data_IF_210588568702
#
_entry.id   IF_210588568702
#
_cell.length_a   1.000
_cell.length_b   1.000
_cell.length_c   1.000
_cell.angle_alpha   90.00
_cell.angle_beta   90.00
_cell.angle_gamma   90.00
#
_symmetry.space_group_name_H-M   'P 1'
#
loop_
_entity.id
_entity.type
_entity.pdbx_description
1 polymer ?
#
# COMPACT_ATOMS: atom_id res chain seq x y z
N UNK A 1 -66.31 34.35 0.03
CA UNK A 1 -64.64 34.45 1.16
C UNK A 1 -63.86 35.26 0.24
N UNK A 2 -63.47 36.51 0.71
CA UNK A 2 -63.33 37.31 -0.68
C UNK A 2 -61.82 37.85 0.54
N UNK A 3 -60.70 37.14 -0.24
CA UNK A 3 -59.01 37.57 -0.15
C UNK A 3 -59.37 39.31 0.15
N UNK A 4 -58.69 39.34 1.39
CA UNK A 4 -58.45 41.16 1.68
C UNK A 4 -57.52 41.43 1.12
N UNK A 5 -57.15 41.59 0.31
CA UNK A 5 -55.90 42.62 -0.65
C UNK A 5 -55.15 43.21 0.12
N UNK A 6 -55.81 44.34 1.09
CA UNK A 6 -55.25 45.48 1.46
C UNK A 6 -53.90 44.96 2.21
N UNK A 7 -53.77 43.52 2.80
CA UNK A 7 -52.46 42.87 3.99
C UNK A 7 -51.35 42.96 2.87
N UNK A 8 -51.43 42.71 1.68
CA UNK A 8 -50.52 42.86 0.56
C UNK A 8 -49.85 43.81 0.02
N UNK A 9 -50.54 45.35 0.42
CA UNK A 9 -50.12 46.56 0.24
C UNK A 9 -49.74 47.46 1.51
N UNK A 10 -49.58 46.68 2.43
CA UNK A 10 -48.72 47.18 3.76
C UNK A 10 -47.38 47.52 3.75
N UNK A 11 -46.70 48.78 3.54
CA UNK A 11 -44.75 48.59 3.71
C UNK A 11 -44.44 48.19 4.51
N UNK A 12 -44.64 47.48 5.49
CA UNK A 12 -44.26 46.76 6.05
C UNK A 12 -44.01 45.32 5.92
N UNK A 13 -45.21 44.45 4.83
CA UNK A 13 -44.95 43.19 4.41
C UNK A 13 -44.24 43.14 3.39
N UNK A 14 -44.01 43.98 2.21
CA UNK A 14 -43.07 43.88 1.39
C UNK A 14 -41.85 44.44 1.66
N UNK A 15 -41.46 44.88 2.87
CA UNK A 15 -39.98 45.07 3.18
C UNK A 15 -39.82 43.21 4.00
N UNK A 16 -40.30 43.37 4.73
CA UNK A 16 -40.32 41.51 5.22
C UNK A 16 -39.71 40.56 4.01
N UNK A 17 -40.90 40.52 3.00
CA UNK A 17 -40.30 39.42 1.75
C UNK A 17 -39.06 39.93 1.07
N UNK A 18 -38.98 41.19 0.93
CA UNK A 18 -37.31 41.29 0.47
C UNK A 18 -36.46 41.12 1.07
N UNK A 19 -36.32 41.14 2.44
CA UNK A 19 -35.43 40.77 3.46
C UNK A 19 -35.35 38.70 3.34
N UNK A 20 -36.55 38.44 3.70
CA UNK A 20 -36.62 37.32 3.40
C UNK A 20 -36.35 36.36 2.38
N UNK A 21 -36.27 37.04 1.15
CA UNK A 21 -35.72 36.40 -0.12
C UNK A 21 -34.16 36.83 -0.20
N UNK A 22 -33.63 37.95 0.29
CA UNK A 22 -32.10 38.15 0.13
C UNK A 22 -31.46 37.76 1.18
N UNK A 23 -32.22 37.07 2.51
CA UNK A 23 -30.86 36.25 2.93
C UNK A 23 -31.47 34.78 2.67
N UNK A 24 -32.73 34.22 1.88
CA UNK A 24 -32.98 33.16 1.47
C UNK A 24 -31.69 32.74 -0.05
N UNK A 25 -31.40 33.76 -0.90
CA UNK A 25 -30.29 33.88 -1.87
C UNK A 25 -29.09 33.69 -1.26
N UNK A 26 -28.84 34.59 -0.01
CA UNK A 26 -27.44 34.64 0.36
C UNK A 26 -27.26 33.44 0.89
N UNK A 27 -28.34 32.67 1.75
CA UNK A 27 -27.96 30.98 2.57
C UNK A 27 -27.71 30.42 0.98
N UNK A 28 -28.50 30.26 -0.40
CA UNK A 28 -28.52 29.34 -1.48
C UNK A 28 -26.79 29.61 -1.73
N UNK A 29 -26.70 30.44 -2.32
CA UNK A 29 -25.03 30.82 -2.24
C UNK A 29 -24.26 30.64 -1.57
N UNK A 30 -24.61 30.49 -0.27
CA UNK A 30 -23.44 30.21 0.58
C UNK A 30 -23.54 28.48 0.60
N UNK A 31 -24.26 27.77 0.52
CA UNK A 31 -24.37 26.50 0.64
C UNK A 31 -23.87 25.89 -0.47
N UNK A 32 -24.51 26.36 -1.56
CA UNK A 32 -23.35 25.97 -2.94
C UNK A 32 -22.52 25.95 -3.32
N UNK A 33 -21.77 27.53 -2.41
CA UNK A 33 -20.11 27.28 -2.40
C UNK A 33 -19.16 26.29 -1.82
N UNK A 34 -20.35 26.31 -0.42
CA UNK A 34 -19.43 25.04 0.56
C UNK A 34 -19.69 23.74 -0.24
N UNK A 35 -20.95 23.53 -0.88
CA UNK A 35 -21.00 22.08 -1.71
C UNK A 35 -19.96 22.13 -2.70
N UNK A 36 -19.70 23.34 -3.50
CA UNK A 36 -18.81 23.02 -4.72
C UNK A 36 -17.49 22.81 -4.34
N UNK A 37 -17.05 23.62 -3.11
CA UNK A 37 -15.47 23.38 -2.65
C UNK A 37 -15.13 22.20 -1.96
N UNK A 38 -16.44 21.56 -1.63
CA UNK A 38 -16.62 20.62 -1.08
C UNK A 38 -16.50 19.01 -1.98
N UNK A 39 -16.63 19.15 -3.03
CA UNK A 39 -16.69 18.57 -4.18
C UNK A 39 -15.46 18.46 -5.17
N UNK A 40 -14.87 19.63 -4.77
CA UNK A 40 -13.60 20.21 -5.72
C UNK A 40 -12.36 19.46 -5.08
N UNK A 41 -12.67 19.76 -3.78
CA UNK A 41 -11.22 18.93 -2.76
C UNK A 41 -11.32 17.71 -3.50
N UNK A 42 -12.26 16.94 -2.99
CA UNK A 42 -12.95 15.19 -3.19
C UNK A 42 -12.37 14.64 -4.83
N UNK A 43 -13.06 15.82 -5.86
CA UNK A 43 -12.47 14.75 -6.90
C UNK A 43 -10.89 15.54 -7.46
N UNK A 44 -10.49 16.52 -6.62
CA UNK A 44 -9.42 16.62 -6.68
C UNK A 44 -8.06 15.59 -6.10
N UNK A 45 -8.67 14.95 -4.89
CA UNK A 45 -8.00 14.00 -4.29
C UNK A 45 -8.24 12.95 -4.86
N UNK A 46 -9.46 12.24 -5.59
CA UNK A 46 -9.39 11.13 -6.50
C UNK A 46 -8.84 11.61 -7.68
N UNK A 47 -8.78 12.63 -8.39
CA UNK A 47 -8.03 12.51 -9.35
C UNK A 47 -6.42 12.65 -9.09
N UNK A 48 -5.95 12.81 -7.78
CA UNK A 48 -4.63 12.91 -7.84
C UNK A 48 -4.42 10.98 -7.21
N UNK A 49 -5.47 10.47 -6.52
CA UNK A 49 -4.88 9.39 -6.31
C UNK A 49 -5.07 8.31 -7.86
N UNK A 50 -5.80 8.56 -8.15
CA UNK A 50 -6.07 7.85 -9.53
C UNK A 50 -4.64 8.22 -10.61
N UNK A 51 -4.10 9.15 -10.43
CA UNK A 51 -2.93 9.93 -11.19
C UNK A 51 -1.99 8.70 -10.57
N UNK A 52 -1.95 8.76 -9.19
CA UNK A 52 -0.91 8.03 -8.73
C UNK A 52 -0.63 6.59 -8.70
N UNK A 53 -1.93 5.73 -9.01
CA UNK A 53 -2.32 5.00 -9.42
C UNK A 53 -1.71 4.69 -10.85
N UNK A 54 -2.34 5.25 -11.72
CA UNK A 54 -1.67 4.90 -13.27
C UNK A 54 -0.36 5.18 -12.82
N UNK A 55 0.64 5.60 -12.88
CA UNK A 55 1.65 6.01 -12.48
C UNK A 55 2.49 4.91 -11.87
N UNK A 56 2.16 4.23 -10.81
CA UNK A 56 2.70 3.03 -10.62
C UNK A 56 1.91 1.30 -11.05
N UNK A 57 1.27 2.24 -12.14
CA UNK A 57 1.07 0.98 -13.35
C UNK A 57 1.58 1.10 -14.25
N UNK A 58 2.80 2.15 -14.32
CA UNK A 58 4.11 2.46 -15.70
C UNK A 58 4.84 1.61 -15.23
N UNK A 59 5.65 1.23 -13.79
CA UNK A 59 6.58 0.90 -13.26
C UNK A 59 6.45 -0.33 -13.26
N UNK A 60 7.67 -0.96 -13.40
CA UNK A 60 8.21 -2.75 -13.47
C UNK A 60 8.84 -3.03 -11.95
N UNK A 61 7.66 -2.39 -10.80
CA UNK A 61 8.11 -2.70 -9.47
C UNK A 61 6.82 -3.47 -9.18
N UNK A 62 6.81 -4.33 -8.37
CA UNK A 62 5.14 -4.49 -7.64
C UNK A 62 5.13 -3.90 -6.55
N UNK A 63 4.19 -3.07 -6.66
CA UNK A 63 3.62 -2.57 -5.30
C UNK A 63 2.43 -2.90 -4.71
N UNK A 64 2.63 -3.22 -3.37
CA UNK A 64 0.96 -3.61 -2.45
C UNK A 64 1.13 -2.50 -1.13
N UNK A 65 0.18 -1.96 -1.07
CA UNK A 65 -0.25 -0.75 -0.19
C UNK A 65 -1.16 -1.58 1.25
N UNK A 66 -0.91 -1.60 2.25
CA UNK A 66 -1.55 -2.40 3.34
C UNK A 66 -2.39 -1.35 4.40
N UNK A 67 -3.49 -1.05 4.56
CA UNK A 67 -3.81 -0.24 5.64
C UNK A 67 -3.15 -1.31 7.29
N UNK A 68 -3.89 -0.69 8.49
CA UNK A 68 -2.88 -0.93 9.09
C UNK A 68 -3.60 -2.19 9.74
N UNK A 69 -4.35 -2.48 9.46
CA UNK A 69 -5.49 -4.02 9.17
C UNK A 69 -4.35 -5.08 8.62
N UNK A 70 -3.44 -4.56 7.66
CA UNK A 70 -3.03 -5.51 6.87
C UNK A 70 -3.92 -6.19 5.87
N UNK A 71 -4.69 -5.01 5.17
CA UNK A 71 -5.73 -5.53 3.78
C UNK A 71 -4.90 -4.31 2.82
N UNK A 72 -5.23 -5.10 1.69
CA UNK A 72 -4.82 -4.64 0.37
C UNK A 72 -5.78 -2.68 0.20
N UNK A 73 -5.30 -2.12 0.07
CA UNK A 73 -6.09 -0.53 -0.44
C UNK A 73 -5.60 -0.40 -1.65
N UNK A 74 -4.65 -0.59 -2.51
CA UNK A 74 -3.91 -0.90 -3.47
C UNK A 74 -2.95 -2.04 -3.71
N UNK A 75 -3.42 -2.55 -5.33
CA UNK A 75 -1.89 -3.52 -5.45
C UNK A 75 -1.40 -2.70 -7.36
N UNK A 76 -0.67 -2.90 -7.83
CA UNK A 76 -0.04 -2.02 -9.03
C UNK A 76 -0.11 -3.33 -9.87
N UNK A 77 -0.19 -2.92 -11.47
CA UNK A 77 -0.23 -4.01 -12.58
C UNK A 77 0.67 -5.31 -12.11
N UNK A 78 2.33 -4.36 -11.82
CA UNK A 78 3.57 -5.43 -11.83
C UNK A 78 3.47 -6.50 -11.42
N UNK A 79 2.64 -6.12 -9.32
CA UNK A 79 2.75 -7.36 -8.39
C UNK A 79 1.39 -8.39 -9.39
N UNK A 80 0.51 -7.84 -9.71
CA UNK A 80 -0.86 -9.02 -10.47
C UNK A 80 -0.17 -9.86 -11.40
N UNK A 81 0.89 -9.06 -12.34
CA UNK A 81 1.73 -9.81 -13.38
C UNK A 81 2.37 -11.14 -12.86
N UNK A 82 3.12 -10.12 -11.48
CA UNK A 82 4.08 -11.15 -10.91
C UNK A 82 3.82 -12.45 -10.41
N UNK A 83 2.21 -12.26 -10.07
CA UNK A 83 1.36 -13.19 -9.13
C UNK A 83 0.49 -13.92 -9.83
N UNK A 84 0.16 -13.52 -11.06
CA UNK A 84 -0.87 -14.35 -11.70
C UNK A 84 -2.38 -13.91 -11.06
N UNK A 85 -2.13 -12.76 -10.23
CA UNK A 85 -3.26 -12.07 -9.28
C UNK A 85 -4.82 -12.17 -10.39
N UNK A 86 -5.71 -12.28 -10.20
CA UNK A 86 -6.84 -12.19 -11.20
C UNK A 86 -7.64 -10.62 -10.35
N UNK A 87 -7.96 -9.60 -11.54
CA UNK A 87 -8.23 -8.17 -11.14
C UNK A 87 -9.19 -8.27 -9.87
N UNK A 88 -10.42 -9.22 -9.92
CA UNK A 88 -11.21 -9.04 -9.24
C UNK A 88 -11.04 -9.38 -7.88
N UNK A 89 -9.90 -10.29 -8.02
CA UNK A 89 -9.53 -10.69 -6.43
C UNK A 89 -8.49 -9.72 -5.88
N UNK A 90 -7.85 -8.75 -6.92
CA UNK A 90 -6.78 -7.85 -6.48
C UNK A 90 -8.10 -6.43 -6.09
N UNK A 91 -9.12 -6.09 -6.84
CA UNK A 91 -9.85 -5.09 -6.56
C UNK A 91 -10.84 -5.34 -5.53
N UNK A 92 -10.90 -7.07 -5.14
CA UNK A 92 -11.50 -6.94 -3.67
C UNK A 92 -11.02 -6.64 -2.02
N UNK A 93 -10.22 -5.29 -2.73
CA UNK A 93 -9.43 -5.29 -1.00
C UNK A 93 -8.77 -6.09 -0.25
N UNK A 94 -7.99 -7.67 -0.46
CA UNK A 94 -7.80 -8.87 -0.18
C UNK A 94 -7.06 -8.11 1.25
N UNK A 95 -7.01 -9.32 1.89
CA UNK A 95 -5.89 -9.12 3.44
C UNK A 95 -4.75 -9.81 2.52
N UNK A 96 -3.85 -9.28 3.35
CA UNK A 96 -2.14 -9.54 3.09
C UNK A 96 -2.41 -11.28 3.21
N UNK A 97 -2.65 -12.22 4.03
CA UNK A 97 -2.54 -13.42 3.93
C UNK A 97 -3.42 -14.17 2.71
N UNK A 98 -4.31 -13.22 2.22
CA UNK A 98 -5.26 -14.37 0.89
C UNK A 98 -4.37 -14.10 -0.14
N UNK A 99 -3.18 -12.97 -0.10
CA UNK A 99 -2.47 -12.63 -1.33
C UNK A 99 -0.91 -13.77 -1.34
N UNK A 100 -1.05 -14.13 -0.21
CA UNK A 100 0.01 -15.45 -0.34
C UNK A 100 -0.52 -16.41 -0.08
N UNK A 101 -2.19 -16.69 0.21
CA UNK A 101 -2.37 -18.10 -0.08
C UNK A 101 -2.58 -18.05 -1.55
N UNK A 102 -3.29 -16.98 -2.30
CA UNK A 102 -3.30 -17.33 -3.79
C UNK A 102 -1.84 -17.68 -4.51
N UNK A 103 -0.85 -17.21 -3.94
CA UNK A 103 0.56 -17.34 -4.35
C UNK A 103 1.10 -18.54 -4.42
N UNK A 104 0.30 -19.46 -2.88
CA UNK A 104 0.86 -20.96 -3.12
C UNK A 104 -0.33 -21.75 -3.74
N UNK A 105 -1.61 -21.59 -4.43
CA UNK A 105 -2.06 -22.45 -4.78
C UNK A 105 -1.93 -22.26 -6.62
N UNK A 106 -1.38 -21.13 -6.35
CA UNK A 106 -0.53 -21.03 -8.06
C UNK A 106 1.05 -21.57 -8.10
N UNK A 107 1.39 -22.18 -7.07
CA UNK A 107 2.98 -22.77 -6.70
C UNK A 107 3.69 -21.54 -7.35
N UNK A 108 3.62 -20.13 -7.09
CA UNK A 108 4.13 -19.12 -7.39
C UNK A 108 6.08 -19.04 -6.79
N UNK A 109 5.66 -19.57 -5.47
CA UNK A 109 6.97 -19.70 -4.61
C UNK A 109 7.94 -20.66 -5.21
N UNK A 110 9.16 -20.34 -5.59
CA UNK A 110 10.58 -21.33 -5.61
C UNK A 110 10.83 -22.24 -4.15
N UNK A 111 10.07 -23.07 -3.89
CA UNK A 111 10.26 -23.70 -2.52
C UNK A 111 9.81 -24.74 -2.49
N UNK A 112 9.60 -25.99 -1.76
CA UNK A 112 8.82 -26.85 -0.98
C UNK A 112 8.04 -26.96 -0.66
N UNK A 113 6.89 -27.67 -1.18
CA UNK A 113 5.21 -27.45 -0.56
C UNK A 113 5.09 -27.14 1.19
N UNK A 114 6.10 -28.48 1.17
CA UNK A 114 6.28 -28.96 3.09
C UNK A 114 6.60 -27.40 3.51
N UNK A 115 7.65 -26.17 2.82
CA UNK A 115 8.49 -25.03 3.68
C UNK A 115 7.21 -23.97 3.03
N UNK A 116 6.25 -24.03 2.29
CA UNK A 116 5.70 -23.06 2.25
C UNK A 116 4.83 -22.51 3.14
N UNK A 117 4.03 -23.50 3.88
CA UNK A 117 3.14 -22.76 4.53
C UNK A 117 3.53 -21.88 6.48
N UNK A 118 5.13 -22.53 6.26
CA UNK A 118 6.26 -21.99 7.46
C UNK A 118 6.79 -20.46 7.16
N UNK A 119 7.27 -20.79 5.65
CA UNK A 119 7.37 -19.33 4.70
C UNK A 119 6.19 -18.10 5.16
N UNK A 120 4.78 -18.50 4.38
CA UNK A 120 4.05 -17.28 4.36
C UNK A 120 3.92 -17.18 6.03
N UNK A 121 3.74 -17.92 7.19
CA UNK A 121 3.65 -17.98 8.35
C UNK A 121 4.76 -16.38 9.32
N UNK A 122 6.03 -16.85 8.46
CA UNK A 122 7.13 -15.72 9.14
C UNK A 122 7.43 -14.43 8.15
N UNK A 123 6.24 -14.70 6.88
CA UNK A 123 6.57 -13.48 6.57
C UNK A 123 5.18 -12.54 7.00
N UNK A 124 4.40 -13.32 7.16
CA UNK A 124 3.20 -12.30 7.94
C UNK A 124 3.61 -11.84 8.68
N UNK A 125 4.35 -12.31 10.04
CA UNK A 125 4.91 -11.75 11.32
C UNK A 125 6.02 -10.68 10.83
N UNK A 126 6.66 -11.05 9.76
CA UNK A 126 7.63 -9.65 9.54
C UNK A 126 7.39 -8.69 9.21
N UNK A 127 5.82 -8.57 8.01
CA UNK A 127 5.30 -7.64 7.66
C UNK A 127 4.48 -6.94 8.65
N UNK A 128 3.70 -7.34 9.54
CA UNK A 128 3.05 -6.63 10.53
C UNK A 128 4.01 -5.97 11.62
N UNK A 129 5.10 -6.61 11.65
CA UNK A 129 6.19 -6.38 12.69
C UNK A 129 6.85 -4.91 11.99
N UNK A 130 6.44 -4.59 11.08
CA UNK A 130 7.12 -3.64 9.62
C UNK A 130 8.90 -3.86 9.86
N UNK A 131 9.26 -5.11 9.81
CA UNK A 131 10.83 -5.47 9.21
C UNK A 131 11.12 -4.51 8.06
N UNK A 132 12.13 -3.81 8.06
CA UNK A 132 12.71 -3.52 6.67
C UNK A 132 13.66 -3.72 5.97
N UNK A 133 14.32 -5.22 6.40
CA UNK A 133 14.95 -5.70 6.12
C UNK A 133 14.63 -6.15 4.83
N UNK A 134 15.33 -5.94 3.39
CA UNK A 134 14.90 -6.75 2.23
C UNK A 134 15.17 -8.20 2.08
N UNK A 135 14.37 -9.10 1.97
CA UNK A 135 14.39 -10.14 1.57
C UNK A 135 14.15 -10.80 -0.05
N UNK A 136 15.60 -11.22 -0.31
CA UNK A 136 15.26 -12.64 -1.86
C UNK A 136 13.65 -13.35 -1.93
N UNK A 137 13.49 -13.15 -2.58
CA UNK A 137 12.14 -14.17 -3.36
C UNK A 137 11.94 -14.48 -4.35
N UNK A 138 12.34 -15.80 -4.70
CA UNK A 138 12.26 -16.77 -5.56
C UNK A 138 10.62 -17.37 -6.25
N UNK A 139 10.51 -16.87 -7.16
CA UNK A 139 9.34 -17.54 -7.94
C UNK A 139 9.58 -18.50 -9.22
N UNK A 140 8.69 -19.38 -8.91
CA UNK A 140 8.77 -20.90 -9.31
C UNK A 140 9.07 -20.38 -11.07
N UNK A 141 8.27 -19.34 -11.84
CA UNK A 141 8.91 -19.17 -12.94
C UNK A 141 10.24 -18.82 -13.67
N UNK A 142 11.44 -18.49 -12.37
CA UNK A 142 12.79 -18.50 -12.55
C UNK A 142 13.33 -16.91 -12.18
N UNK A 143 11.59 -16.23 -12.13
CA UNK A 143 12.16 -14.44 -11.56
C UNK A 143 12.51 -14.40 -10.27
N UNK A 144 13.64 -13.62 -9.83
CA UNK A 144 14.15 -13.52 -8.51
C UNK A 144 13.25 -11.65 -8.45
N UNK A 145 12.91 -11.52 -7.35
CA UNK A 145 12.47 -10.46 -6.82
C UNK A 145 12.83 -10.29 -5.63
N UNK A 146 13.55 -8.68 -4.98
CA UNK A 146 13.85 -8.00 -4.15
C UNK A 146 12.95 -7.61 -3.32
N UNK A 147 12.06 -8.24 -2.11
CA UNK A 147 10.93 -8.02 -1.42
C UNK A 147 11.41 -7.01 -0.19
N UNK A 148 10.69 -5.95 -0.36
CA UNK A 148 11.03 -4.83 1.06
C UNK A 148 9.65 -4.48 1.24
N UNK A 149 9.62 -3.38 2.85
CA UNK A 149 8.43 -3.61 3.36
C UNK A 149 8.61 -1.90 4.29
N UNK A 150 7.97 -1.54 4.17
CA UNK A 150 8.10 0.16 4.49
C UNK A 150 6.51 0.48 5.50
N UNK A 151 7.32 1.01 6.63
CA UNK A 151 5.82 1.21 7.41
C UNK A 151 5.71 2.81 7.22
N UNK A 152 4.04 2.74 6.91
CA UNK A 152 3.64 4.51 6.83
C UNK A 152 3.58 5.09 8.15
N UNK A 153 2.89 6.05 7.80
CA UNK A 153 2.58 7.08 8.89
C UNK A 153 1.58 7.31 8.95
N UNK A 154 0.65 6.06 8.73
CA UNK A 154 -1.45 5.87 8.94
C UNK A 154 -0.88 4.79 9.52
N UNK A 155 0.28 3.68 9.74
CA UNK A 155 0.03 2.51 10.76
C UNK A 155 -0.21 1.36 9.73
N UNK A 156 0.01 1.59 8.08
CA UNK A 156 -0.09 0.93 7.02
C UNK A 156 1.52 0.36 6.67
N UNK A 157 1.60 -0.62 5.41
CA UNK A 157 2.62 -0.67 4.93
C UNK A 157 2.62 -0.89 3.41
N UNK A 158 4.16 -0.24 2.56
CA UNK A 158 4.27 -0.39 1.51
C UNK A 158 5.22 -1.79 1.68
N UNK A 159 4.45 -2.65 0.64
CA UNK A 159 5.31 -3.53 0.41
C UNK A 159 5.57 -3.14 -1.66
N UNK A 160 7.04 -3.89 -1.71
CA UNK A 160 7.47 -3.83 -3.03
C UNK A 160 8.61 -4.88 -3.25
N UNK A 161 8.49 -4.86 -4.48
CA UNK A 161 8.36 -6.32 -5.09
C UNK A 161 9.66 -6.17 -6.11
N UNK A 162 11.03 -5.35 -6.25
CA UNK A 162 11.95 -5.54 -7.22
C UNK A 162 12.60 -6.47 -8.02
N UNK A 163 12.57 -6.71 -8.97
CA UNK A 163 13.10 -7.35 -10.22
C UNK A 163 14.63 -7.84 -9.98
N UNK A 164 15.11 -8.38 -9.55
CA UNK A 164 17.08 -8.23 -9.70
C UNK A 164 17.21 -8.91 -11.22
N UNK A 165 18.36 -7.92 -11.53
CA UNK A 165 18.66 -8.72 -12.29
C UNK A 165 20.06 -9.80 -12.08
N UNK A 166 20.47 -10.36 -13.39
CA UNK A 166 21.40 -11.35 -12.93
C UNK A 166 22.60 -10.90 -12.50
N UNK A 167 22.72 -9.50 -12.86
CA UNK A 167 24.22 -9.12 -12.02
C UNK A 167 24.58 -8.92 -10.81
N UNK A 168 23.24 -8.56 -10.04
CA UNK A 168 23.01 -7.79 -8.71
C UNK A 168 22.71 -9.91 -7.85
N UNK A 169 22.29 -10.22 -8.74
CA UNK A 169 21.87 -11.65 -8.45
C UNK A 169 23.63 -12.69 -7.69
N UNK A 170 24.42 -12.24 -8.58
CA UNK A 170 25.41 -12.62 -8.74
C UNK A 170 26.59 -11.78 -7.56
N UNK A 171 26.83 -10.52 -7.32
CA UNK A 171 27.53 -9.55 -6.48
C UNK A 171 26.85 -10.13 -4.93
N UNK A 172 25.17 -10.06 -5.20
CA UNK A 172 25.25 -10.63 -3.42
C UNK A 172 25.81 -11.61 -3.18
N UNK A 173 25.37 -12.58 -3.95
CA UNK A 173 25.83 -14.13 -3.72
C UNK A 173 27.27 -14.36 -3.31
N UNK A 174 28.81 -13.08 -4.04
CA UNK A 174 29.58 -13.31 -3.70
C UNK A 174 30.08 -12.87 -2.31
N UNK A 175 28.74 -11.71 -2.31
CA UNK A 175 29.63 -10.86 -1.06
C UNK A 175 29.14 -11.50 0.46
N UNK A 176 27.59 -12.87 -0.15
CA UNK A 176 27.50 -13.46 1.36
C UNK A 176 28.57 -14.11 1.64
N UNK A 177 28.94 -15.18 0.38
CA UNK A 177 29.73 -16.04 0.30
C UNK A 177 31.28 -15.53 1.08
N UNK A 178 31.69 -14.94 0.62
CA UNK A 178 33.20 -13.69 1.40
C UNK A 178 32.81 -13.29 2.76
N UNK A 179 31.27 -12.33 3.35
CA UNK A 179 30.84 -12.37 4.78
C UNK A 179 31.28 -13.65 5.53
N UNK A 180 30.45 -15.04 4.66
CA UNK A 180 30.61 -15.95 5.68
C UNK A 180 32.06 -16.80 5.95
N UNK A 181 32.98 -16.82 4.72
CA UNK A 181 34.39 -16.88 4.88
C UNK A 181 35.29 -16.04 6.00
N UNK A 182 35.41 -14.72 5.59
CA UNK A 182 35.73 -13.93 6.79
C UNK A 182 35.24 -14.09 8.34
N UNK A 183 34.19 -14.31 8.21
CA UNK A 183 33.42 -14.99 10.01
C UNK A 183 34.41 -16.41 10.26
N UNK A 184 34.58 -17.63 9.48
CA UNK A 184 35.21 -18.35 9.34
C UNK A 184 36.48 -18.82 9.80
N UNK A 185 37.44 -17.19 9.10
CA UNK A 185 38.35 -17.56 9.41
C UNK A 185 39.15 -16.28 10.74
N UNK A 186 37.92 -15.92 10.82
CA UNK A 186 37.90 -14.72 12.43
C UNK A 186 38.30 -16.21 13.64
N UNK A 187 36.67 -17.12 13.71
CA UNK A 187 36.27 -18.05 14.67
C UNK A 187 38.01 -18.72 15.01
N UNK A 188 38.50 -19.33 13.83
CA UNK A 188 40.03 -19.70 14.01
C UNK A 188 41.03 -19.65 14.76
N UNK A 189 41.18 -18.10 14.99
CA UNK A 189 42.45 -17.03 15.80
C UNK A 189 42.04 -17.28 17.05
N UNK A 190 40.61 -17.67 17.35
CA UNK A 190 40.86 -17.29 19.19
C UNK A 190 40.42 -18.71 20.11
N UNK A 191 41.11 -19.93 19.86
CA UNK A 191 40.73 -20.93 20.65
C UNK A 191 42.15 -21.43 21.10
N UNK A 192 43.29 -21.15 21.09
CA UNK A 192 44.59 -21.18 21.25
C UNK A 192 45.55 -20.26 21.84
N UNK A 193 45.00 -20.07 23.29
CA UNK A 193 46.15 -19.35 23.84
C UNK A 193 45.51 -19.45 25.40
N UNK A 194 45.18 -20.65 25.99
CA UNK A 194 45.23 -20.77 27.52
C UNK A 194 46.13 -22.32 27.51
N UNK A 195 47.02 -22.56 28.08
CA UNK A 195 47.80 -23.68 28.80
C UNK A 195 49.29 -23.69 28.31
N UNK A 196 49.78 -22.65 29.54
CA UNK A 196 51.58 -23.21 29.57
C UNK A 196 51.50 -21.85 31.05
N UNK A 197 51.09 -22.24 32.30
CA UNK A 197 51.72 -22.07 33.19
C UNK A 197 52.02 -23.25 33.90
N UNK A 198 53.07 -23.83 33.90
CA UNK A 198 53.93 -24.95 35.57
C UNK A 198 55.34 -24.74 35.05
#
# INVERSE_FOLDING_TARGET
MQYDWRLILDPGIETAIIVIAAVGITLAIRLFRLRRAARARENEQHATAQRLSAALDQIDIGVVLLNADTRAEFINRAFRDYFTLPDEKADSKPPLIALMYHARDIHAYALPDDEVDSFIARRVEMIRAGTSTPTTLRLANGRVLRMSCAVLPDGGRMLSYTPVTDLIRHTDELSERDYYLALREGDVFSSHRLDAAE
#
